data_IF_377099907535
#
_entry.id   IF_377099907535
#
_cell.length_a   1.000
_cell.length_b   1.000
_cell.length_c   1.000
_cell.angle_alpha   90.00
_cell.angle_beta   90.00
_cell.angle_gamma   90.00
#
_symmetry.space_group_name_H-M   'P 1'
#
loop_
_entity.id
_entity.type
_entity.pdbx_description
1 polymer ?
#
# COMPACT_ATOMS: atom_id res chain seq x y z
N UNK A 1 37.00 8.44 -22.07
CA UNK A 1 35.54 9.39 -21.78
C UNK A 1 34.52 8.53 -21.00
N UNK A 2 33.82 8.95 -20.22
CA UNK A 2 32.43 8.34 -19.35
C UNK A 2 31.34 7.70 -20.45
N UNK A 3 31.48 6.59 -21.03
CA UNK A 3 30.01 6.02 -21.78
C UNK A 3 29.10 6.72 -21.04
N UNK A 4 27.64 6.85 -21.86
CA UNK A 4 26.47 7.35 -21.01
C UNK A 4 25.65 6.02 -22.09
N UNK A 5 24.67 5.87 -21.82
CA UNK A 5 23.40 4.98 -22.01
C UNK A 5 22.78 5.63 -23.15
N UNK A 6 22.34 6.79 -23.22
CA UNK A 6 22.09 7.63 -24.04
C UNK A 6 20.55 7.05 -24.50
N UNK A 7 20.04 7.17 -26.02
CA UNK A 7 19.34 6.32 -26.39
C UNK A 7 20.18 5.00 -27.38
N UNK A 8 21.07 4.51 -27.09
CA UNK A 8 21.79 3.27 -27.41
C UNK A 8 21.60 2.51 -26.32
N UNK A 9 21.99 1.64 -27.09
CA UNK A 9 22.49 -0.03 -26.11
C UNK A 9 23.90 -0.45 -25.94
N UNK A 10 24.22 -0.70 -24.78
CA UNK A 10 25.35 -0.65 -24.80
C UNK A 10 26.14 -2.43 -23.71
N UNK A 11 27.10 -2.68 -24.00
CA UNK A 11 26.83 -4.09 -23.11
C UNK A 11 27.38 -3.52 -22.05
N UNK A 12 27.30 -4.00 -21.18
CA UNK A 12 27.63 -4.12 -19.54
C UNK A 12 29.69 -4.06 -19.43
N UNK A 13 30.52 -5.07 -20.41
CA UNK A 13 31.39 -5.00 -20.15
C UNK A 13 32.10 -3.83 -20.55
N UNK A 14 31.65 -3.16 -21.67
CA UNK A 14 31.89 -1.93 -22.30
C UNK A 14 31.38 -0.58 -21.13
N UNK A 15 30.34 -0.65 -20.65
CA UNK A 15 30.12 0.53 -19.45
C UNK A 15 31.33 0.46 -18.42
N UNK A 16 31.44 -1.31 -18.00
CA UNK A 16 32.78 -1.39 -16.95
C UNK A 16 33.87 -1.02 -17.40
N UNK A 17 34.36 -0.80 -18.76
CA UNK A 17 35.68 -0.41 -19.04
C UNK A 17 35.74 1.10 -19.35
N UNK A 18 34.48 1.81 -19.46
CA UNK A 18 34.91 3.06 -19.38
C UNK A 18 34.45 3.67 -18.13
N UNK A 19 33.87 3.14 -16.96
CA UNK A 19 34.19 3.51 -15.16
C UNK A 19 35.39 3.17 -15.01
N UNK A 20 35.95 2.12 -15.57
CA UNK A 20 37.93 2.22 -14.78
C UNK A 20 38.28 3.21 -16.08
N UNK A 21 38.01 3.31 -17.22
CA UNK A 21 38.96 4.26 -17.36
C UNK A 21 38.75 5.87 -17.61
N UNK A 22 37.86 6.32 -16.79
CA UNK A 22 37.47 7.71 -16.72
C UNK A 22 38.14 8.20 -15.37
N UNK A 23 39.24 9.43 -15.67
CA UNK A 23 39.82 10.04 -14.25
C UNK A 23 38.60 10.98 -13.68
N UNK A 24 37.79 10.41 -12.34
CA UNK A 24 37.00 11.35 -11.60
C UNK A 24 37.81 12.25 -10.62
N UNK A 25 38.96 11.93 -10.46
CA UNK A 25 39.47 13.01 -9.52
C UNK A 25 39.46 12.29 -8.02
N UNK A 26 39.17 11.15 -8.05
CA UNK A 26 38.60 10.71 -6.65
C UNK A 26 36.83 10.71 -6.05
N UNK A 27 35.88 11.53 -7.18
CA UNK A 27 34.77 11.60 -6.65
C UNK A 27 33.90 11.20 -6.92
N UNK A 28 34.30 9.97 -7.94
CA UNK A 28 33.32 8.77 -8.68
C UNK A 28 34.62 7.61 -8.73
N UNK A 29 34.03 6.49 -7.97
CA UNK A 29 34.69 5.07 -8.30
C UNK A 29 34.13 4.19 -8.96
N UNK A 30 34.65 3.15 -9.63
CA UNK A 30 34.11 2.72 -10.60
C UNK A 30 32.86 1.67 -9.58
N UNK A 31 33.26 0.99 -8.53
CA UNK A 31 32.58 -0.12 -7.82
C UNK A 31 30.90 1.81 -7.68
N UNK A 32 31.16 2.45 -7.32
CA UNK A 32 29.85 3.77 -7.47
C UNK A 32 29.34 3.58 -8.90
N UNK A 33 29.86 3.73 -9.52
CA UNK A 33 29.05 3.95 -10.68
C UNK A 33 28.54 2.20 -11.53
N UNK A 34 28.91 1.72 -10.77
CA UNK A 34 28.13 0.13 -11.00
C UNK A 34 27.13 0.02 -10.16
N UNK A 35 26.95 0.25 -8.72
CA UNK A 35 25.87 0.47 -7.85
C UNK A 35 24.83 1.39 -8.28
N UNK A 36 25.24 2.49 -8.94
CA UNK A 36 24.37 3.47 -9.76
C UNK A 36 23.11 2.57 -10.87
N UNK A 37 24.32 2.23 -11.77
CA UNK A 37 23.94 1.64 -12.92
C UNK A 37 22.94 0.32 -12.22
N UNK A 38 23.05 -0.31 -11.43
CA UNK A 38 22.65 -1.36 -11.07
C UNK A 38 21.15 -0.77 -10.41
N UNK A 39 21.54 0.04 -9.76
CA UNK A 39 19.43 0.72 -9.25
C UNK A 39 18.98 1.52 -10.01
N UNK A 40 19.51 1.64 -11.38
CA UNK A 40 19.13 2.99 -12.23
C UNK A 40 18.10 1.32 -13.50
N UNK A 41 18.74 0.16 -12.92
CA UNK A 41 17.66 -0.59 -13.97
C UNK A 41 17.26 -1.75 -13.00
N UNK A 42 17.04 -1.86 -11.66
CA UNK A 42 15.97 -2.17 -11.01
C UNK A 42 15.05 -1.12 -10.77
N UNK A 43 15.36 0.27 -10.50
CA UNK A 43 14.17 1.34 -10.59
C UNK A 43 13.50 1.40 -12.06
N UNK A 44 14.01 0.75 -12.78
CA UNK A 44 13.38 0.68 -13.74
C UNK A 44 13.68 2.02 -14.81
N UNK A 45 14.92 2.54 -14.81
CA UNK A 45 15.15 3.67 -15.94
C UNK A 45 16.11 3.13 -17.07
N UNK A 46 16.75 1.54 -16.89
CA UNK A 46 17.33 1.28 -17.93
C UNK A 46 16.77 -0.23 -18.00
N UNK A 47 16.17 -0.72 -19.05
CA UNK A 47 16.43 -1.92 -19.60
C UNK A 47 17.26 -3.08 -19.41
N UNK A 48 17.21 -4.03 -19.29
CA UNK A 48 18.44 -5.13 -19.25
C UNK A 48 18.20 -6.64 -19.95
N UNK A 49 18.72 -6.70 -21.33
CA UNK A 49 18.61 -8.01 -21.93
C UNK A 49 19.72 -8.23 -22.07
N UNK A 50 19.96 -9.84 -21.15
CA UNK A 50 21.09 -10.51 -20.98
C UNK A 50 22.35 -9.23 -20.39
N UNK A 51 23.21 -9.30 -21.07
CA UNK A 51 24.19 -8.48 -20.70
C UNK A 51 24.16 -6.83 -21.10
N UNK A 52 23.12 -6.56 -21.76
CA UNK A 52 22.72 -5.28 -22.68
C UNK A 52 21.59 -4.44 -21.63
N UNK A 53 22.01 -3.22 -21.53
CA UNK A 53 21.37 -2.15 -21.13
C UNK A 53 21.28 -1.23 -22.37
N UNK A 54 19.84 -0.73 -21.93
CA UNK A 54 19.46 0.56 -22.95
C UNK A 54 18.30 1.21 -21.98
N UNK A 55 18.24 2.27 -22.77
CA UNK A 55 16.91 3.02 -22.20
C UNK A 55 15.98 2.94 -22.36
N UNK A 56 15.15 3.44 -20.77
CA UNK A 56 13.83 3.18 -20.71
C UNK A 56 13.05 4.41 -21.54
N UNK A 57 11.37 4.33 -21.51
CA UNK A 57 10.82 5.63 -22.01
C UNK A 57 10.87 6.67 -20.85
N UNK A 58 10.86 6.06 -19.44
CA UNK A 58 11.34 6.83 -18.54
C UNK A 58 12.65 8.02 -18.89
N UNK A 59 13.70 6.71 -18.51
CA UNK A 59 15.23 8.04 -18.87
C UNK A 59 14.87 8.47 -19.77
N UNK A 60 14.29 8.52 -21.57
CA UNK A 60 14.58 9.33 -22.89
C UNK A 60 13.25 10.25 -22.02
N UNK A 61 12.62 10.41 -20.87
CA UNK A 61 12.02 11.62 -21.02
C UNK A 61 12.84 12.45 -19.77
N UNK A 62 13.67 12.49 -19.32
CA UNK A 62 14.76 13.28 -18.99
C UNK A 62 15.08 14.60 -19.99
N UNK A 63 15.31 15.48 -19.19
CA UNK A 63 16.00 16.60 -19.91
C UNK A 63 17.13 16.59 -20.47
N UNK A 64 17.79 16.16 -22.07
CA UNK A 64 18.84 15.86 -22.79
C UNK A 64 19.42 17.12 -22.43
N UNK A 65 19.82 18.08 -21.82
CA UNK A 65 20.41 19.48 -22.09
C UNK A 65 20.51 20.56 -20.87
N UNK A 66 19.74 19.65 -19.40
CA UNK A 66 20.26 20.10 -18.40
C UNK A 66 20.51 18.65 -17.15
N UNK A 67 21.67 18.89 -16.91
CA UNK A 67 22.74 17.62 -16.32
C UNK A 67 21.37 18.12 -14.53
N UNK A 68 21.50 19.48 -14.20
CA UNK A 68 20.80 20.05 -13.04
C UNK A 68 19.71 19.31 -12.81
N UNK A 69 18.39 19.27 -13.69
CA UNK A 69 17.19 18.92 -14.21
C UNK A 69 17.08 17.41 -14.15
N UNK A 70 18.17 16.87 -14.24
CA UNK A 70 18.51 15.06 -14.65
C UNK A 70 18.52 14.78 -12.96
N UNK A 71 19.42 15.18 -12.44
CA UNK A 71 19.65 15.00 -10.65
C UNK A 71 18.91 15.55 -10.11
N UNK A 72 17.98 16.88 -10.30
CA UNK A 72 16.78 16.69 -9.43
C UNK A 72 15.60 15.82 -9.75
N UNK A 73 15.38 15.18 -10.66
CA UNK A 73 14.66 13.81 -11.25
C UNK A 73 15.12 12.63 -10.79
N UNK A 74 16.15 12.36 -10.98
CA UNK A 74 16.78 11.08 -10.34
C UNK A 74 16.91 11.03 -8.43
N UNK A 75 16.94 12.53 -8.04
CA UNK A 75 16.87 12.87 -6.23
C UNK A 75 15.51 12.18 -6.34
N UNK A 76 14.79 13.02 -6.99
CA UNK A 76 13.34 13.09 -6.41
C UNK A 76 12.78 11.52 -6.35
N UNK A 77 13.15 10.45 -7.49
CA UNK A 77 12.78 9.18 -7.57
C UNK A 77 13.47 8.53 -6.70
N UNK A 78 14.69 8.55 -6.02
CA UNK A 78 15.11 7.90 -5.32
C UNK A 78 14.51 7.97 -4.35
N UNK A 79 13.69 9.28 -3.58
CA UNK A 79 12.92 9.36 -2.55
C UNK A 79 11.71 9.08 -1.97
N UNK A 80 11.41 9.13 -3.67
CA UNK A 80 9.38 8.17 -3.74
C UNK A 80 9.73 6.60 -4.10
N UNK A 81 10.45 6.02 -4.79
CA UNK A 81 11.09 4.76 -5.47
C UNK A 81 12.23 3.98 -4.06
N UNK A 82 12.61 4.38 -3.78
CA UNK A 82 13.63 3.87 -2.02
C UNK A 82 13.15 4.92 -1.33
N UNK A 83 12.54 4.70 -0.51
CA UNK A 83 12.06 5.45 0.61
C UNK A 83 13.34 5.59 1.95
N UNK A 84 13.54 6.15 2.18
CA UNK A 84 15.20 6.07 3.34
C UNK A 84 13.90 6.21 4.49
N UNK A 85 14.86 5.81 5.69
CA UNK A 85 14.82 4.45 6.86
C UNK A 85 13.98 6.14 7.83
N UNK A 86 15.01 7.59 7.80
CA UNK A 86 14.66 8.46 8.35
C UNK A 86 13.76 9.02 8.24
N UNK A 87 12.82 8.46 6.62
CA UNK A 87 11.56 9.76 5.97
C UNK A 87 10.31 9.64 7.20
N UNK A 88 9.81 8.94 8.14
CA UNK A 88 8.83 8.31 8.79
C UNK A 88 8.83 9.36 10.24
N UNK A 89 10.22 9.69 10.40
CA UNK A 89 10.33 10.45 11.38
C UNK A 89 10.50 11.86 11.51
N UNK A 90 11.00 12.03 9.61
CA UNK A 90 10.88 13.66 9.49
C UNK A 90 9.79 14.12 8.79
N UNK A 91 9.12 13.22 8.69
CA UNK A 91 7.27 13.34 8.04
C UNK A 91 6.38 12.78 8.71
N UNK A 92 5.92 14.04 10.19
CA UNK A 92 4.65 13.70 10.94
C UNK A 92 3.37 14.58 10.85
N UNK A 93 2.69 14.01 10.95
CA UNK A 93 1.66 14.63 10.66
C UNK A 93 1.07 15.66 9.52
N UNK A 94 1.58 15.04 8.33
CA UNK A 94 1.64 15.61 7.31
C UNK A 94 2.71 16.93 7.33
N UNK A 95 3.22 16.82 8.27
CA UNK A 95 4.26 18.17 8.00
C UNK A 95 5.91 17.76 8.20
N UNK A 96 7.01 18.18 7.81
CA UNK A 96 8.04 18.31 7.62
C UNK A 96 9.16 18.55 8.83
N UNK A 97 9.39 17.71 9.31
CA UNK A 97 10.61 18.49 10.64
C UNK A 97 11.58 18.39 10.24
N UNK A 98 12.27 19.34 10.18
CA UNK A 98 13.64 19.43 9.81
C UNK A 98 14.70 18.77 10.99
N UNK A 99 14.83 19.17 11.79
CA UNK A 99 15.47 18.62 12.81
C UNK A 99 15.50 16.98 13.30
N UNK A 100 14.65 16.52 12.01
CA UNK A 100 15.08 14.96 12.33
C UNK A 100 15.32 14.54 10.95
N UNK A 101 15.95 16.17 10.03
CA UNK A 101 16.48 15.48 8.43
C UNK A 101 17.96 15.20 8.47
N UNK A 102 18.79 14.13 8.23
CA UNK A 102 19.67 13.54 8.20
C UNK A 102 21.07 15.26 7.06
N UNK A 103 22.13 15.50 8.30
CA UNK A 103 22.81 16.66 7.83
C UNK A 103 22.95 16.75 6.31
N UNK A 104 23.57 15.29 5.62
CA UNK A 104 23.76 14.88 4.06
C UNK A 104 22.70 14.68 3.63
N UNK A 105 21.43 14.54 4.01
CA UNK A 105 20.40 14.63 3.10
C UNK A 105 19.31 16.09 2.87
N UNK A 106 19.71 17.13 4.23
CA UNK A 106 19.43 18.35 3.99
C UNK A 106 20.25 19.07 3.03
N UNK A 107 21.64 19.06 3.01
CA UNK A 107 22.39 19.60 2.30
C UNK A 107 22.37 19.57 0.93
N UNK A 108 21.45 18.19 0.43
CA UNK A 108 21.19 17.51 -0.74
C UNK A 108 19.81 18.29 -1.15
N UNK A 109 19.05 18.44 -0.48
CA UNK A 109 18.07 19.15 -0.48
C UNK A 109 18.06 20.68 -0.98
N UNK A 110 18.92 21.48 -0.36
CA UNK A 110 19.36 22.56 -0.13
C UNK A 110 19.87 23.24 -1.27
N UNK A 111 20.53 22.19 -1.97
CA UNK A 111 21.31 22.20 -3.24
C UNK A 111 20.65 22.25 -4.17
N UNK A 112 19.25 21.21 -4.10
CA UNK A 112 18.77 20.56 -5.14
C UNK A 112 17.35 21.33 -5.74
N UNK A 113 16.84 21.78 -4.57
CA UNK A 113 15.32 21.79 -4.17
C UNK A 113 15.41 23.62 -3.45
N UNK A 114 13.62 24.12 -4.13
CA UNK A 114 13.42 24.62 -2.59
C UNK A 114 12.44 23.75 -1.32
N UNK A 115 12.10 24.90 -0.93
CA UNK A 115 11.72 24.12 0.58
C UNK A 115 10.35 23.76 0.04
N UNK A 116 9.64 24.47 -0.09
CA UNK A 116 8.15 24.11 -0.68
C UNK A 116 8.51 22.43 -2.17
N UNK A 117 8.98 22.51 -2.83
CA UNK A 117 9.68 20.89 -3.21
C UNK A 117 9.89 20.24 -2.53
N UNK A 118 10.62 20.14 -1.72
CA UNK A 118 11.38 19.20 -0.56
C UNK A 118 10.42 18.62 -0.05
N UNK A 119 9.59 19.55 0.62
CA UNK A 119 8.27 19.61 1.85
C UNK A 119 7.64 18.57 0.91
N UNK A 120 7.14 18.94 -0.32
CA UNK A 120 6.19 18.09 -1.56
C UNK A 120 6.74 17.13 -1.69
N UNK A 121 7.92 16.44 -2.09
CA UNK A 121 8.64 15.28 -2.38
C UNK A 121 8.57 14.06 -0.69
N UNK A 122 8.98 15.21 0.55
CA UNK A 122 9.23 14.34 1.34
C UNK A 122 7.92 14.05 2.14
N UNK A 123 6.71 14.48 2.05
CA UNK A 123 5.32 13.81 2.26
C UNK A 123 4.94 13.03 1.12
N UNK A 124 4.84 13.38 0.06
CA UNK A 124 4.74 12.60 -1.00
C UNK A 124 4.85 10.84 -0.90
N UNK A 125 6.51 10.94 -0.81
CA UNK A 125 6.67 9.87 0.01
C UNK A 125 6.68 8.94 0.90
N UNK A 126 6.32 9.55 1.99
CA UNK A 126 5.32 9.54 3.24
C UNK A 126 4.51 8.80 3.19
N UNK A 127 3.39 9.50 2.24
CA UNK A 127 2.44 9.10 1.60
C UNK A 127 1.79 7.49 1.44
N UNK A 128 2.97 7.69 0.38
CA UNK A 128 2.76 6.68 -0.52
C UNK A 128 3.26 4.91 0.72
N UNK A 129 4.40 5.74 1.47
CA UNK A 129 4.66 4.46 2.72
C UNK A 129 3.47 3.84 3.24
N UNK A 130 2.91 4.61 3.54
CA UNK A 130 1.63 4.68 4.61
C UNK A 130 0.43 3.91 3.62
N UNK A 131 0.03 4.29 2.83
CA UNK A 131 -0.44 3.25 1.59
C UNK A 131 -0.05 2.35 1.20
N UNK A 132 1.43 1.68 1.29
CA UNK A 132 1.68 0.57 1.00
C UNK A 132 1.58 -0.68 2.26
N UNK A 133 1.75 0.25 3.62
CA UNK A 133 1.66 -0.23 4.84
C UNK A 133 0.25 -0.43 5.61
N UNK A 134 -0.68 0.12 4.88
CA UNK A 134 -1.98 -0.06 5.37
C UNK A 134 -2.78 -1.18 4.23
N UNK A 135 -1.91 -1.07 2.25
CA UNK A 135 -2.49 -2.58 1.85
C UNK A 135 -1.65 -3.69 2.36
N UNK A 136 -0.35 -4.02 2.84
CA UNK A 136 -0.34 -5.39 3.78
C UNK A 136 -0.75 -5.34 4.84
N UNK A 137 -1.29 -4.57 5.51
CA UNK A 137 -2.09 -4.15 6.84
C UNK A 137 -3.20 -4.87 6.12
N UNK A 138 -4.48 -4.57 5.00
CA UNK A 138 -5.29 -4.74 4.57
C UNK A 138 -5.26 -6.54 4.22
N UNK A 139 -4.31 -7.08 3.69
CA UNK A 139 -3.86 -8.61 2.79
C UNK A 139 -3.89 -9.60 4.36
N UNK A 140 -3.08 -8.79 5.34
CA UNK A 140 -2.89 -9.61 6.42
C UNK A 140 -4.31 -9.64 7.52
N UNK A 141 -5.24 -8.61 7.37
CA UNK A 141 -6.73 -9.01 7.96
C UNK A 141 -7.20 -9.74 7.31
N UNK A 142 -7.15 -9.59 6.07
CA UNK A 142 -8.02 -10.89 5.07
C UNK A 142 -7.56 -12.29 4.94
N UNK A 143 -6.09 -12.84 5.23
CA UNK A 143 -5.72 -13.86 5.50
C UNK A 143 -6.03 -14.10 6.78
N UNK A 144 -5.86 -13.53 7.60
CA UNK A 144 -6.24 -13.92 9.56
C UNK A 144 -7.89 -14.22 9.25
N UNK A 145 -8.77 -13.80 8.80
CA UNK A 145 -10.47 -14.08 8.42
C UNK A 145 -10.77 -15.04 7.51
N UNK A 146 -9.41 -15.69 6.55
CA UNK A 146 -9.90 -16.58 5.98
C UNK A 146 -9.71 -17.87 6.46
N UNK A 147 -8.43 -17.64 7.18
CA UNK A 147 -7.99 -18.69 7.67
C UNK A 147 -9.12 -18.73 9.14
N UNK A 148 -9.31 -18.30 10.13
CA UNK A 148 -10.42 -18.39 10.96
C UNK A 148 -11.71 -18.68 10.76
N UNK A 149 -12.21 -18.30 9.34
CA UNK A 149 -13.38 -18.37 8.64
C UNK A 149 -13.01 -20.44 8.71
N UNK A 150 -12.52 -20.26 7.85
CA UNK A 150 -11.76 -22.22 7.93
C UNK A 150 -11.72 -23.13 9.35
N UNK A 151 -11.19 -22.66 10.07
CA UNK A 151 -10.96 -23.19 11.52
C UNK A 151 -12.73 -23.14 12.59
N UNK A 152 -13.12 -22.12 12.11
CA UNK A 152 -14.17 -21.90 12.78
C UNK A 152 -15.40 -22.82 12.43
N UNK A 153 -15.39 -23.14 11.08
CA UNK A 153 -16.21 -24.39 10.34
C UNK A 153 -15.21 -25.56 10.39
N UNK A 154 -14.11 -26.20 10.36
CA UNK A 154 -13.56 -27.57 10.36
C UNK A 154 -13.78 -28.01 12.27
N UNK A 155 -13.68 -26.96 12.89
CA UNK A 155 -13.90 -27.08 14.41
C UNK A 155 -15.34 -27.70 14.60
N UNK A 156 -15.79 -27.74 14.03
CA UNK A 156 -17.78 -27.80 14.19
C UNK A 156 -18.03 -28.77 13.14
N UNK A 157 -17.07 -29.74 12.57
CA UNK A 157 -17.05 -30.59 11.73
C UNK A 157 -17.94 -30.54 10.25
N UNK A 158 -17.42 -29.30 9.99
CA UNK A 158 -17.81 -28.60 8.59
C UNK A 158 -16.69 -28.68 7.76
N UNK A 159 -15.55 -29.01 6.80
CA UNK A 159 -14.70 -29.12 6.18
C UNK A 159 -14.79 -29.06 4.94
N UNK A 160 -16.63 -29.70 4.53
CA UNK A 160 -17.32 -29.24 3.19
C UNK A 160 -17.25 -28.08 3.15
N UNK A 161 -17.55 -27.59 3.98
CA UNK A 161 -18.12 -25.79 3.70
C UNK A 161 -16.45 -25.30 4.16
N UNK A 162 -15.60 -25.22 5.26
CA UNK A 162 -14.57 -24.69 5.32
C UNK A 162 -13.65 -24.86 3.90
N UNK A 163 -13.64 -25.63 3.11
CA UNK A 163 -13.26 -25.53 1.71
C UNK A 163 -13.92 -24.98 0.60
N UNK A 164 -14.97 -24.07 1.10
CA UNK A 164 -16.12 -22.98 0.10
C UNK A 164 -15.60 -21.85 0.39
N UNK A 165 -14.96 -21.43 1.77
CA UNK A 165 -14.48 -20.00 1.81
C UNK A 165 -12.99 -19.47 0.91
N UNK A 166 -13.95 -18.54 0.52
CA UNK A 166 -12.52 -17.74 -0.61
C UNK A 166 -12.46 -16.33 -0.03
N UNK A 167 -11.24 -15.79 -0.33
CA UNK A 167 -10.91 -14.36 -0.80
C UNK A 167 -11.12 -13.97 -2.05
N UNK A 168 -11.68 -12.99 -2.24
CA UNK A 168 -12.56 -13.29 -3.81
C UNK A 168 -12.06 -11.44 -4.01
N UNK A 169 -11.43 -10.78 -3.20
CA UNK A 169 -10.59 -9.35 -3.30
C UNK A 169 -9.27 -9.93 -4.28
N UNK A 170 -9.07 -10.79 -4.07
CA UNK A 170 -8.13 -11.36 -5.12
C UNK A 170 -8.33 -12.10 -6.78
N UNK A 171 -9.59 -11.47 -6.82
CA UNK A 171 -10.45 -11.38 -8.14
C UNK A 171 -10.72 -10.11 -8.66
N UNK A 172 -11.29 -9.49 -7.69
CA UNK A 172 -11.56 -8.47 -8.25
C UNK A 172 -12.37 -7.42 -6.59
N UNK A 173 -11.64 -6.14 -6.82
CA UNK A 173 -11.96 -5.27 -5.77
C UNK A 173 -13.10 -4.46 -6.13
N UNK A 174 -13.62 -5.18 -7.20
CA UNK A 174 -15.66 -4.01 -7.67
C UNK A 174 -16.66 -5.02 -6.80
N UNK A 175 -16.35 -6.17 -6.21
CA UNK A 175 -17.03 -6.92 -5.28
C UNK A 175 -17.76 -6.16 -4.30
N UNK A 176 -17.20 -5.30 -3.40
CA UNK A 176 -17.85 -4.20 -2.41
C UNK A 176 -17.94 -5.44 -1.13
N UNK A 177 -17.05 -6.70 -1.29
CA UNK A 177 -16.78 -7.44 -0.01
C UNK A 177 -15.71 -8.22 -0.35
N UNK A 178 -14.77 -9.03 0.46
CA UNK A 178 -12.92 -9.37 0.64
C UNK A 178 -13.40 -10.74 0.67
N UNK A 179 -14.17 -11.52 1.47
CA UNK A 179 -14.13 -12.78 1.63
C UNK A 179 -15.56 -13.18 1.54
N UNK A 180 -15.92 -14.69 0.84
CA UNK A 180 -17.10 -15.36 0.92
C UNK A 180 -16.85 -16.80 1.62
N UNK A 181 -18.03 -16.41 2.26
CA UNK A 181 -17.49 -18.27 3.09
C UNK A 181 -19.01 -18.90 3.53
N UNK A 182 -19.26 -19.64 3.31
CA UNK A 182 -20.49 -20.45 4.30
C UNK A 182 -20.75 -20.31 5.25
N UNK A 183 -22.01 -20.07 6.42
CA UNK A 183 -22.12 -20.34 7.81
C UNK A 183 -22.08 -22.21 7.82
N UNK A 184 -22.26 -22.31 9.09
CA UNK A 184 -22.96 -23.60 9.14
C UNK A 184 -24.07 -24.51 8.44
N UNK A 185 -25.43 -23.26 8.38
CA UNK A 185 -26.15 -23.58 7.60
C UNK A 185 -25.78 -23.92 6.05
N UNK A 186 -24.67 -23.69 5.59
CA UNK A 186 -24.47 -23.64 3.86
C UNK A 186 -24.66 -21.98 3.79
N UNK A 187 -24.82 -21.55 3.66
CA UNK A 187 -25.56 -20.15 3.24
C UNK A 187 -24.35 -19.19 3.20
N UNK A 188 -24.24 -18.67 2.58
CA UNK A 188 -22.84 -17.95 1.89
C UNK A 188 -23.35 -16.20 2.57
N UNK A 189 -22.23 -16.24 3.24
CA UNK A 189 -21.71 -14.75 4.27
C UNK A 189 -20.77 -13.91 2.77
N UNK A 190 -20.88 -13.15 2.68
CA UNK A 190 -19.86 -12.05 2.16
C UNK A 190 -19.81 -10.84 4.03
N UNK A 191 -18.17 -11.21 4.03
CA UNK A 191 -17.47 -10.63 4.74
C UNK A 191 -16.72 -9.18 4.31
N UNK A 192 -17.08 -8.19 4.49
CA UNK A 192 -15.64 -6.79 4.49
C UNK A 192 -14.67 -6.50 5.39
N UNK A 193 -13.35 -6.72 5.09
CA UNK A 193 -12.37 -7.12 6.20
C UNK A 193 -11.75 -5.60 6.48
N UNK A 194 -11.73 -5.08 7.49
CA UNK A 194 -11.07 -3.92 7.69
C UNK A 194 -10.23 -4.31 9.09
N UNK A 195 -8.77 -3.86 8.49
CA UNK A 195 -7.80 -3.56 9.68
C UNK A 195 -6.86 -2.42 9.77
N UNK A 196 -6.88 -2.49 11.75
CA UNK A 196 -6.79 -1.30 12.15
C UNK A 196 -5.52 -1.65 13.30
N UNK A 197 -4.44 -0.57 13.31
CA UNK A 197 -3.52 -0.41 14.42
C UNK A 197 -4.20 0.60 15.55
N UNK A 198 -3.52 -0.33 16.99
CA UNK A 198 -4.35 1.22 18.01
C UNK A 198 -5.41 0.29 18.23
N UNK A 199 -5.56 1.49 19.26
CA UNK A 199 -6.99 1.16 20.08
C UNK A 199 -8.37 1.27 19.61
N UNK A 200 -8.65 2.58 19.07
CA UNK A 200 -9.71 2.82 18.80
C UNK A 200 -9.92 2.24 17.21
N UNK A 201 -11.24 1.39 16.90
CA UNK A 201 -11.04 0.79 15.55
C UNK A 201 -11.91 2.50 14.85
N UNK A 202 -11.08 3.02 14.06
CA UNK A 202 -11.77 3.33 12.64
C UNK A 202 -11.17 3.04 11.26
N UNK A 203 -12.18 3.17 10.42
CA UNK A 203 -12.42 2.27 8.92
C UNK A 203 -12.78 3.42 8.37
N UNK A 204 -12.37 2.68 7.14
CA UNK A 204 -12.95 3.79 5.51
C UNK A 204 -13.72 2.62 4.92
N UNK A 205 -14.92 3.31 4.83
CA UNK A 205 -15.79 2.38 3.91
C UNK A 205 -16.38 2.73 2.77
N UNK A 206 -16.20 2.23 1.60
CA UNK A 206 -15.96 2.69 -0.18
C UNK A 206 -18.24 3.14 0.01
N UNK A 207 -18.56 3.78 -1.02
CA UNK A 207 -19.81 3.60 -1.55
C UNK A 207 -20.06 2.09 -2.06
N UNK A 208 -19.15 1.31 -2.61
CA UNK A 208 -19.55 0.07 -3.06
C UNK A 208 -20.06 -1.09 -1.90
N UNK A 209 -19.10 -0.95 -0.96
CA UNK A 209 -18.82 -1.57 0.06
C UNK A 209 -20.64 -0.85 0.63
N UNK A 210 -20.99 0.14 1.16
CA UNK A 210 -22.02 0.04 1.79
C UNK A 210 -23.10 -0.11 0.98
N UNK A 211 -23.24 0.45 -0.28
CA UNK A 211 -24.60 -0.03 -1.48
C UNK A 211 -24.50 -1.83 -1.74
N UNK A 212 -23.44 -2.13 -1.57
CA UNK A 212 -23.50 -3.67 -1.75
C UNK A 212 -23.88 -4.54 -0.29
N UNK A 213 -23.18 -4.36 0.35
CA UNK A 213 -23.80 -4.78 2.25
C UNK A 213 -25.44 -4.13 2.15
N UNK A 214 -26.13 -3.06 1.90
CA UNK A 214 -27.45 -2.78 2.21
C UNK A 214 -28.49 -3.34 1.17
N UNK A 215 -28.04 -3.81 0.30
CA UNK A 215 -28.85 -4.60 -0.72
C UNK A 215 -28.63 -6.78 -0.14
N UNK A 216 -27.66 -6.87 0.94
CA UNK A 216 -27.10 -8.12 0.75
C UNK A 216 -27.59 -8.60 2.78
N UNK A 217 -28.63 -9.51 3.10
CA UNK A 217 -28.90 -9.82 4.30
C UNK A 217 -27.72 -10.48 5.25
N UNK A 218 -26.68 -11.20 4.31
CA UNK A 218 -25.73 -11.70 5.30
C UNK A 218 -24.46 -11.09 4.67
N UNK A 219 -23.93 -9.67 4.49
CA UNK A 219 -22.84 -8.43 4.25
C UNK A 219 -22.90 -8.71 5.98
N UNK A 220 -21.38 -8.80 6.13
CA UNK A 220 -20.87 -8.27 7.56
C UNK A 220 -20.00 -7.23 7.38
N UNK A 221 -19.42 -6.74 8.19
CA UNK A 221 -17.97 -5.82 8.36
C UNK A 221 -17.24 -6.77 9.55
N UNK A 222 -16.23 -7.18 8.91
CA UNK A 222 -15.09 -7.92 10.12
C UNK A 222 -13.63 -7.00 10.09
N UNK A 223 -13.79 -6.61 11.67
CA UNK A 223 -12.76 -6.42 12.30
C UNK A 223 -11.56 -6.61 12.77
N UNK A 224 -10.26 -6.63 12.64
CA UNK A 224 -8.71 -6.96 12.36
C UNK A 224 -7.94 -6.00 13.30
N UNK A 225 -7.45 -6.39 14.30
CA UNK A 225 -6.63 -5.46 14.96
C UNK A 225 -4.83 -6.20 14.51
N UNK A 226 -4.11 -5.15 14.44
CA UNK A 226 -2.72 -5.56 14.40
C UNK A 226 -2.35 -4.84 15.98
N UNK A 227 -1.19 -5.83 16.31
CA UNK A 227 -0.33 -4.78 17.55
C UNK A 227 0.85 -5.58 17.42
N UNK A 228 1.52 -4.16 16.47
CA UNK A 228 3.01 -4.99 16.38
C UNK A 228 3.17 -5.61 15.31
N UNK A 229 4.48 -6.52 15.09
CA UNK A 229 5.26 -7.31 14.15
C UNK A 229 4.18 -8.64 14.33
N UNK A 230 2.74 -9.14 15.17
CA UNK A 230 2.19 -10.28 14.91
C UNK A 230 1.08 -10.49 14.02
N UNK A 231 0.63 -10.99 13.50
CA UNK A 231 -0.66 -11.54 12.40
C UNK A 231 -1.38 -10.94 12.95
N UNK A 232 -2.52 -9.67 12.65
CA UNK A 232 -3.61 -9.35 12.96
C UNK A 232 -4.47 -10.27 13.60
N UNK A 233 -5.49 -10.23 15.10
CA UNK A 233 -6.55 -10.76 15.30
C UNK A 233 -7.56 -10.26 14.82
N UNK A 234 -8.82 -11.01 14.86
CA UNK A 234 -10.24 -10.92 14.57
C UNK A 234 -10.88 -10.55 16.29
N UNK A 235 -11.49 -9.06 15.88
CA UNK A 235 -11.59 -8.99 17.16
C UNK A 235 -13.00 -9.07 17.41
N UNK A 236 -13.91 -8.76 16.32
CA UNK A 236 -14.99 -9.05 16.02
C UNK A 236 -15.88 -8.24 14.73
N UNK A 237 -17.14 -8.72 14.75
CA UNK A 237 -17.86 -8.06 13.25
C UNK A 237 -19.12 -7.59 14.03
N UNK A 238 -19.79 -6.76 12.89
CA UNK A 238 -21.10 -6.36 12.75
C UNK A 238 -21.68 -5.99 11.39
N UNK A 239 -22.97 -5.79 11.78
CA UNK A 239 -23.95 -5.55 10.15
C UNK A 239 -24.10 -3.90 9.88
N UNK A 240 -24.50 -3.64 9.17
CA UNK A 240 -24.33 -2.26 8.16
C UNK A 240 -25.57 -0.93 9.20
N UNK A 241 -26.25 -2.67 9.55
CA UNK A 241 -27.50 -1.54 10.78
C UNK A 241 -27.20 -0.59 11.33
N UNK A 242 -26.10 -0.74 12.39
CA UNK A 242 -25.61 0.48 13.20
C UNK A 242 -25.30 1.46 12.40
N UNK A 243 -24.43 1.28 11.54
CA UNK A 243 -23.39 2.14 10.68
C UNK A 243 -24.29 3.09 9.82
N UNK A 244 -25.43 3.05 9.64
CA UNK A 244 -26.58 3.38 8.36
C UNK A 244 -26.47 4.81 8.94
N UNK A 245 -26.91 5.31 10.27
CA UNK A 245 -27.76 6.70 10.43
C UNK A 245 -25.74 7.86 10.47
N UNK A 246 -24.70 7.03 10.33
CA UNK A 246 -23.57 7.74 10.32
C UNK A 246 -23.28 8.02 8.67
N UNK A 247 -23.96 7.71 7.74
CA UNK A 247 -23.39 7.56 6.37
C UNK A 247 -23.64 8.42 6.06
N UNK A 248 -22.99 9.43 5.33
CA UNK A 248 -22.79 10.51 4.15
C UNK A 248 -24.19 9.84 2.98
N UNK A 249 -25.46 11.22 2.84
CA UNK A 249 -26.21 11.49 2.48
C UNK A 249 -25.87 12.09 1.27
N UNK A 250 -26.20 11.80 0.23
CA UNK A 250 -26.05 13.03 -1.42
C UNK A 250 -26.81 13.59 -1.44
N UNK A 251 -26.65 15.16 -1.56
CA UNK A 251 -27.69 16.06 -1.14
C UNK A 251 -27.84 17.14 -2.54
N UNK A 252 -27.27 16.48 -3.71
CA UNK A 252 -27.10 17.13 -5.01
C UNK A 252 -26.86 15.57 -6.17
N UNK A 253 -27.90 16.29 -7.38
CA UNK A 253 -26.68 15.38 -8.20
C UNK A 253 -25.76 15.37 -9.10
N UNK A 254 -24.96 16.20 -8.94
CA UNK A 254 -23.76 16.30 -9.48
C UNK A 254 -22.72 16.43 -8.62
N UNK A 255 -22.66 15.64 -7.17
CA UNK A 255 -21.92 15.32 -6.24
C UNK A 255 -22.16 13.97 -5.78
N UNK A 256 -20.96 13.14 -5.71
CA UNK A 256 -21.74 11.75 -4.51
C UNK A 256 -20.51 11.43 -3.96
N UNK A 257 -20.84 10.95 -2.66
CA UNK A 257 -19.45 10.55 -1.82
C UNK A 257 -19.12 9.14 -2.39
N UNK A 258 -17.75 8.91 -2.25
CA UNK A 258 -17.33 7.85 -2.18
C UNK A 258 -16.37 6.99 -1.21
N UNK A 259 -15.78 7.60 -0.09
CA UNK A 259 -15.26 6.86 1.02
C UNK A 259 -15.93 7.49 2.24
N UNK A 260 -16.31 6.95 2.86
CA UNK A 260 -16.69 7.67 4.88
C UNK A 260 -15.90 6.97 5.63
N UNK A 261 -14.93 7.53 6.36
CA UNK A 261 -14.61 7.28 7.48
C UNK A 261 -15.30 7.41 8.87
N UNK A 262 -15.27 6.20 9.43
CA UNK A 262 -16.60 5.74 10.38
C UNK A 262 -15.34 5.18 12.04
N UNK A 263 -15.81 5.71 13.07
CA UNK A 263 -15.30 4.88 14.27
C UNK A 263 -16.54 3.83 14.55
N UNK A 264 -16.03 2.43 14.90
CA UNK A 264 -16.74 1.54 15.12
C UNK A 264 -16.52 1.45 17.08
N UNK A 265 -17.84 1.43 18.00
CA UNK A 265 -17.96 1.50 18.93
C UNK A 265 -17.86 0.04 19.24
N UNK A 266 -16.69 -0.81 20.30
CA UNK A 266 -16.83 -1.90 20.69
C UNK A 266 -18.18 -2.44 21.20
N UNK A 267 -19.09 -1.94 21.57
CA UNK A 267 -20.54 -2.43 21.92
C UNK A 267 -21.11 -2.32 20.48
N UNK A 268 -21.22 -2.44 19.71
CA UNK A 268 -21.71 -2.50 18.01
C UNK A 268 -21.12 -4.17 17.31
N UNK A 269 -19.65 -4.17 17.96
CA UNK A 269 -18.91 -5.99 17.96
C UNK A 269 -19.62 -6.93 18.13
N UNK A 270 -20.07 -7.72 17.91
CA UNK A 270 -20.00 -9.25 17.90
C UNK A 270 -18.86 -10.00 18.60
N UNK A 271 -18.17 -10.81 19.15
CA UNK A 271 -17.38 -11.76 19.55
C UNK A 271 -17.44 -12.46 18.08
N UNK A 272 -16.14 -12.75 17.44
CA UNK A 272 -15.92 -13.93 16.65
C UNK A 272 -16.57 -13.70 15.26
N UNK A 273 -16.59 -14.43 14.48
CA UNK A 273 -17.37 -14.79 13.33
C UNK A 273 -18.56 -14.58 12.98
N UNK A 274 -19.54 -14.28 11.74
CA UNK A 274 -20.79 -14.32 11.61
C UNK A 274 -20.93 -15.62 10.82
N UNK A 275 -20.71 -16.91 11.34
CA UNK A 275 -20.83 -18.25 10.56
C UNK A 275 -21.50 -18.60 11.82
N UNK A 276 -21.90 -18.59 12.81
CA UNK A 276 -23.30 -19.53 13.01
C UNK A 276 -24.77 -18.68 12.85
N UNK A 277 -25.23 -19.74 12.56
CA UNK A 277 -26.70 -18.77 12.15
C UNK A 277 -27.64 -18.31 13.41
N UNK A 278 -26.96 -18.61 14.71
CA UNK A 278 -27.68 -18.22 15.55
C UNK A 278 -27.21 -16.67 16.23
N UNK A 279 -26.33 -16.43 15.63
CA UNK A 279 -26.16 -14.92 16.26
C UNK A 279 -26.72 -13.91 14.80
N UNK A 280 -26.98 -14.68 13.91
CA UNK A 280 -27.51 -13.64 12.86
C UNK A 280 -28.90 -13.48 13.14
N UNK A 281 -29.83 -13.87 13.57
CA UNK A 281 -30.88 -14.11 14.03
C UNK A 281 -31.26 -12.92 15.47
N UNK A 282 -30.28 -12.39 15.94
CA UNK A 282 -30.69 -11.06 17.05
C UNK A 282 -30.19 -9.82 17.04
N UNK A 283 -30.70 -9.48 14.91
CA UNK A 283 -30.93 -8.09 15.03
C UNK A 283 -32.26 -8.12 13.83
N UNK A 284 -33.26 -8.77 14.55
CA UNK A 284 -34.93 -8.40 13.86
C UNK A 284 -35.52 -8.18 14.92
#
# INVERSE_FOLDING_TARGET
>A
MLRIVGRGRHADSELLASYRATPSGGFLSSKGLLVAQQWLAEQGWLTREGTTLGATARSLALPDDDETEVARELVRAMILDSLPAWLSASTARGEVREEFLPEDASALFEEMFDDDERDAILLAAASKYDAEALRELGEAGEDVVLSACRDFLEARGRPDLARKARRVSLISDAMGWDISSPNLAGELCRLEVKCYRGRDPTVYLTRNEFEVGSRRPRWYLVLCRSTGDSAPEVVGWTTLTPLIPRMPVDVVLSAEWQVTKIRIDASELRPGLPLDPADALADG
#
